data_IF_806434380834
#
_entry.id   IF_806434380834
#
_cell.length_a   1.000
_cell.length_b   1.000
_cell.length_c   1.000
_cell.angle_alpha   90.00
_cell.angle_beta   90.00
_cell.angle_gamma   90.00
#
_symmetry.space_group_name_H-M   'P 1'
#
loop_
_entity.id
_entity.type
_entity.pdbx_description
1 polymer ?
#
# COMPACT_ATOMS: atom_id res chain seq x y z
N UNK A 1 15.81 -12.29 24.27
CA UNK A 1 14.75 -11.27 23.37
C UNK A 1 13.70 -12.01 22.78
N UNK A 2 12.65 -11.28 23.39
CA UNK A 2 11.77 -11.85 23.15
C UNK A 2 10.35 -10.51 22.51
N UNK A 3 9.94 -11.05 20.87
CA UNK A 3 9.14 -10.11 20.37
C UNK A 3 7.98 -10.34 19.97
N UNK A 4 7.14 -9.58 20.79
CA UNK A 4 5.42 -9.51 21.01
C UNK A 4 5.16 -8.39 19.75
N UNK A 5 4.36 -9.21 18.49
CA UNK A 5 3.65 -8.80 17.75
C UNK A 5 2.42 -8.52 17.07
N UNK A 6 1.66 -7.48 16.70
CA UNK A 6 0.37 -7.69 16.52
C UNK A 6 0.12 -7.78 15.11
N UNK A 7 -0.79 -8.79 14.85
CA UNK A 7 -0.64 -9.39 13.80
C UNK A 7 -1.99 -9.09 13.29
N UNK A 8 -2.88 -8.54 13.69
CA UNK A 8 -4.53 -8.05 13.73
C UNK A 8 -4.80 -7.57 12.25
N UNK A 9 -3.81 -7.30 11.62
CA UNK A 9 -4.54 -6.71 10.35
C UNK A 9 -4.10 -7.55 9.19
N UNK A 10 -3.66 -8.79 9.61
CA UNK A 10 -3.77 -9.83 8.95
C UNK A 10 -5.13 -10.75 8.79
N UNK A 11 -6.05 -10.50 9.68
CA UNK A 11 -7.21 -11.48 9.86
C UNK A 11 -8.57 -10.19 9.60
N UNK A 12 -8.73 -8.33 9.16
CA UNK A 12 -9.71 -8.02 9.06
C UNK A 12 -9.82 -7.48 7.75
N UNK A 13 -10.05 -6.65 7.30
CA UNK A 13 -10.46 -5.62 6.04
C UNK A 13 -9.16 -5.15 5.45
N UNK A 14 -7.69 -4.95 6.42
CA UNK A 14 -6.74 -4.70 5.43
C UNK A 14 -6.00 -5.69 5.29
N UNK A 15 -6.80 -7.01 5.64
CA UNK A 15 -5.41 -8.28 5.25
C UNK A 15 -4.84 -8.25 3.85
N UNK A 16 -5.93 -7.78 3.04
CA UNK A 16 -5.38 -7.45 1.47
C UNK A 16 -4.58 -6.22 0.81
N UNK A 17 -4.79 -5.33 2.14
CA UNK A 17 -4.19 -3.79 1.77
C UNK A 17 -2.75 -3.69 2.19
N UNK A 18 -2.47 -2.67 1.62
CA UNK A 18 -0.96 -2.71 1.90
C UNK A 18 -0.13 -2.67 3.40
N UNK A 19 -0.92 -2.53 4.01
CA UNK A 19 -0.54 -2.56 5.66
C UNK A 19 -0.48 -4.44 5.85
N UNK A 20 -1.61 -4.87 5.70
CA UNK A 20 -1.85 -6.35 5.59
C UNK A 20 -0.88 -6.88 5.26
N UNK A 21 -0.51 -6.84 3.97
CA UNK A 21 0.55 -7.43 2.99
C UNK A 21 2.16 -7.01 3.48
N UNK A 22 2.34 -5.71 4.17
CA UNK A 22 3.45 -5.47 5.13
C UNK A 22 3.74 -6.46 6.34
N UNK A 23 2.39 -6.17 7.17
CA UNK A 23 2.11 -7.33 8.52
C UNK A 23 2.85 -8.74 7.63
N UNK A 24 2.01 -8.95 6.88
CA UNK A 24 2.23 -10.69 6.60
C UNK A 24 3.93 -10.87 6.75
N UNK A 25 4.21 -9.86 5.49
CA UNK A 25 5.15 -10.19 5.13
C UNK A 25 6.42 -9.98 5.82
N UNK A 26 6.14 -9.38 6.63
CA UNK A 26 7.46 -8.51 7.86
C UNK A 26 8.03 -9.61 8.89
N UNK A 27 6.18 -10.67 9.31
CA UNK A 27 6.54 -11.26 10.62
C UNK A 27 7.17 -12.54 9.55
N UNK A 28 6.79 -13.02 8.69
CA UNK A 28 7.59 -14.04 7.84
C UNK A 28 9.02 -14.11 7.64
N UNK A 29 9.40 -12.91 7.38
CA UNK A 29 11.12 -12.75 6.91
C UNK A 29 11.70 -12.28 7.98
N UNK A 30 10.96 -11.97 9.49
CA UNK A 30 11.60 -11.68 10.63
C UNK A 30 11.66 -13.16 11.30
N UNK A 31 10.66 -14.20 11.32
CA UNK A 31 10.87 -15.53 11.70
C UNK A 31 11.74 -16.66 10.83
N UNK A 32 11.59 -16.44 9.21
CA UNK A 32 12.79 -17.19 8.92
C UNK A 32 13.98 -17.20 8.88
N UNK A 33 14.50 -15.65 8.83
CA UNK A 33 15.95 -14.91 9.45
C UNK A 33 16.28 -14.98 10.97
N UNK A 34 15.93 -15.45 12.00
CA UNK A 34 15.61 -14.97 13.17
C UNK A 34 15.55 -16.23 14.34
N UNK A 35 15.71 -17.32 13.79
CA UNK A 35 15.61 -18.88 14.33
C UNK A 35 15.51 -18.80 15.94
N UNK A 36 16.67 -17.84 16.47
CA UNK A 36 16.98 -18.01 18.13
C UNK A 36 15.95 -16.86 18.71
N UNK A 37 15.37 -16.02 17.79
CA UNK A 37 14.02 -15.44 18.90
C UNK A 37 12.59 -15.95 18.86
N UNK A 38 12.48 -15.45 20.13
CA UNK A 38 10.78 -15.71 20.44
C UNK A 38 10.36 -15.20 19.87
N UNK A 39 8.78 -15.48 19.37
CA UNK A 39 7.94 -14.30 18.60
C UNK A 39 5.91 -14.74 19.28
N UNK A 40 6.10 -13.57 19.84
CA UNK A 40 4.13 -14.48 20.32
C UNK A 40 3.43 -13.12 19.47
N UNK A 41 2.42 -14.05 18.62
CA UNK A 41 2.02 -13.08 17.16
C UNK A 41 0.53 -12.79 17.66
N UNK A 42 0.19 -12.09 18.02
CA UNK A 42 -1.23 -11.69 18.85
C UNK A 42 -2.16 -12.11 17.64
N UNK A 43 -3.08 -12.39 17.48
CA UNK A 43 -4.77 -12.39 16.76
C UNK A 43 -5.24 -12.59 17.68
N UNK A 44 -6.81 -12.24 16.54
CA UNK A 44 -8.02 -12.24 17.42
C UNK A 44 -8.50 -13.92 16.97
N UNK A 45 -9.17 -14.27 18.11
CA UNK A 45 -9.69 -15.62 17.94
C UNK A 45 -10.70 -16.34 17.74
N UNK A 46 -11.74 -15.60 16.79
CA UNK A 46 -12.56 -16.06 16.14
C UNK A 46 -12.00 -15.53 14.62
N UNK A 47 -11.48 -14.86 14.16
CA UNK A 47 -11.26 -14.77 12.53
C UNK A 47 -9.47 -15.70 12.47
N UNK A 48 -9.67 -16.51 10.63
CA UNK A 48 -8.87 -16.38 10.41
C UNK A 48 -7.60 -15.77 9.85
N UNK A 49 -6.11 -15.53 9.91
CA UNK A 49 -5.41 -15.10 9.51
C UNK A 49 -4.65 -15.52 8.28
N UNK A 50 -4.16 -14.97 7.37
CA UNK A 50 -3.52 -15.10 5.94
C UNK A 50 -2.28 -15.83 6.64
N UNK A 51 -1.93 -15.70 7.72
CA UNK A 51 -0.56 -16.15 8.80
C UNK A 51 -0.86 -17.48 8.87
N UNK A 52 -1.99 -17.95 9.14
CA UNK A 52 -2.40 -19.30 10.41
C UNK A 52 -1.72 -20.24 9.77
N UNK A 53 -1.57 -20.65 8.41
CA UNK A 53 -1.02 -21.64 7.58
C UNK A 53 0.87 -21.81 7.22
N UNK A 54 1.43 -20.57 7.77
CA UNK A 54 2.75 -19.99 7.30
C UNK A 54 3.68 -20.14 8.64
N UNK A 55 2.70 -19.87 10.07
CA UNK A 55 3.72 -19.34 11.50
C UNK A 55 3.87 -21.23 11.73
N UNK A 56 2.62 -22.06 11.49
CA UNK A 56 2.95 -23.00 11.92
C UNK A 56 4.37 -24.14 11.78
N UNK A 57 4.77 -23.58 10.72
CA UNK A 57 6.27 -23.90 10.26
C UNK A 57 7.53 -23.79 10.75
N UNK A 58 7.05 -22.74 11.69
CA UNK A 58 8.41 -21.80 12.96
C UNK A 58 8.25 -22.24 13.95
N UNK A 59 9.01 -23.01 14.69
CA UNK A 59 9.18 -23.44 16.07
C UNK A 59 9.46 -22.28 17.01
N UNK A 60 10.44 -20.98 16.44
CA UNK A 60 10.52 -19.80 17.14
C UNK A 60 9.16 -18.95 17.08
N UNK A 61 7.99 -19.35 16.93
CA UNK A 61 6.80 -18.57 16.57
C UNK A 61 5.48 -19.54 17.52
N UNK A 62 4.86 -18.36 18.23
CA UNK A 62 3.61 -18.87 19.34
C UNK A 62 2.74 -17.81 18.51
N UNK A 63 1.65 -18.38 18.08
CA UNK A 63 0.33 -17.48 17.98
C UNK A 63 -0.55 -17.14 19.08
N UNK A 64 -0.76 -15.99 19.68
CA UNK A 64 -1.71 -15.95 21.02
C UNK A 64 -2.82 -14.62 20.46
N UNK A 65 -3.66 -15.54 21.12
CA UNK A 65 -5.28 -15.05 20.77
C UNK A 65 -5.56 -13.85 22.33
N UNK A 66 -5.88 -12.92 21.53
CA UNK A 66 -6.24 -11.40 22.05
C UNK A 66 -7.71 -10.88 22.50
N UNK A 67 -8.33 -12.00 22.30
CA UNK A 67 -10.06 -12.05 22.18
C UNK A 67 -10.75 -11.91 20.80
N UNK A 68 -11.86 -11.47 21.01
CA UNK A 68 -13.03 -11.49 19.67
C UNK A 68 -12.71 -10.54 19.24
N UNK A 69 -12.64 -9.91 17.67
CA UNK A 69 -12.89 -9.32 16.78
C UNK A 69 -14.45 -8.43 17.05
N UNK A 70 -14.56 -7.48 17.06
CA UNK A 70 -16.07 -6.89 17.46
C UNK A 70 -15.83 -5.93 16.72
N UNK A 71 -16.28 -5.32 15.48
CA UNK A 71 -16.38 -4.51 14.09
C UNK A 71 -17.62 -3.17 15.08
N UNK A 72 -16.29 -2.28 15.92
CA UNK A 72 -17.29 -1.28 16.41
C UNK A 72 -15.45 -0.09 16.63
N UNK A 73 -15.24 0.80 15.69
CA UNK A 73 -14.79 1.48 15.95
C UNK A 73 -14.50 2.60 17.52
N UNK A 74 -15.41 3.09 17.70
CA UNK A 74 -15.74 3.65 18.85
C UNK A 74 -15.22 2.97 20.40
N UNK A 75 -15.17 1.26 20.16
CA UNK A 75 -15.13 0.15 21.69
C UNK A 75 -13.79 -0.15 21.16
N UNK A 76 -12.76 0.40 20.58
CA UNK A 76 -11.33 -0.25 20.29
C UNK A 76 -10.51 0.12 21.43
N UNK A 77 -10.60 1.47 21.77
CA UNK A 77 -9.74 1.64 23.08
C UNK A 77 -10.23 0.78 24.45
N UNK A 78 -11.40 0.58 24.57
CA UNK A 78 -12.24 -0.01 26.14
C UNK A 78 -12.09 -1.90 25.41
N UNK A 79 -11.88 -2.08 24.60
CA UNK A 79 -11.51 -3.54 24.35
C UNK A 79 -9.98 -3.78 23.37
N UNK A 80 -9.09 -2.63 23.89
CA UNK A 80 -7.58 -2.95 24.09
C UNK A 80 -7.13 -2.85 25.78
N UNK A 81 -7.58 -2.25 26.28
CA UNK A 81 -7.65 -1.99 27.83
C UNK A 81 -7.71 -3.76 28.29
N UNK A 82 -9.18 -3.95 27.88
CA UNK A 82 -9.91 -5.00 28.63
C UNK A 82 -9.86 -6.49 27.89
N UNK A 83 -9.05 -6.72 26.95
CA UNK A 83 -8.59 -8.02 25.92
C UNK A 83 -7.12 -7.80 25.94
N UNK A 84 -7.00 -7.08 25.21
CA UNK A 84 -5.30 -7.07 24.75
C UNK A 84 -4.36 -6.79 25.69
N UNK A 85 -4.80 -5.58 26.16
CA UNK A 85 -3.28 -5.59 27.10
C UNK A 85 -3.17 -6.37 28.86
N UNK A 86 -4.08 -6.86 29.10
CA UNK A 86 -3.81 -7.68 29.88
C UNK A 86 -3.37 -9.15 29.49
N UNK A 87 -3.55 -9.83 28.45
CA UNK A 87 -2.95 -10.49 27.11
C UNK A 87 -1.39 -10.07 27.36
N UNK A 88 -1.03 -8.86 27.04
CA UNK A 88 0.51 -8.69 26.88
C UNK A 88 1.12 -8.63 28.14
N UNK A 89 0.17 -8.14 29.08
CA UNK A 89 0.83 -7.89 30.47
C UNK A 89 1.54 -9.57 31.10
N UNK A 90 0.77 -10.52 30.81
CA UNK A 90 0.92 -12.11 31.03
C UNK A 90 2.04 -12.74 30.02
N UNK A 91 2.58 -12.22 29.25
CA UNK A 91 3.00 -13.02 28.11
C UNK A 91 4.20 -12.51 28.06
N UNK A 92 4.80 -10.65 28.76
CA UNK A 92 5.61 -10.05 28.38
C UNK A 92 6.64 -10.70 29.37
N UNK A 93 8.07 -10.49 29.30
CA UNK A 93 8.84 -10.84 29.73
C UNK A 93 10.29 -9.35 30.15
N UNK A 94 11.20 -9.53 31.13
CA UNK A 94 11.70 -8.30 31.25
C UNK A 94 12.55 -7.95 29.79
N UNK A 95 12.86 -8.81 28.95
CA UNK A 95 13.60 -8.67 27.60
C UNK A 95 12.47 -8.48 26.65
N UNK A 96 11.13 -8.56 27.17
CA UNK A 96 9.59 -8.15 25.42
C UNK A 96 10.03 -7.16 25.12
N UNK A 97 9.85 -6.90 24.05
CA UNK A 97 9.87 -5.44 22.88
C UNK A 97 8.44 -5.97 22.25
N UNK A 98 7.70 -4.81 22.07
CA UNK A 98 6.59 -4.97 21.23
C UNK A 98 6.78 -4.36 19.72
N UNK A 99 6.44 -4.93 18.69
CA UNK A 99 6.24 -4.34 17.32
C UNK A 99 5.07 -4.30 16.94
N UNK A 100 4.71 -3.16 16.79
CA UNK A 100 2.95 -2.78 16.07
C UNK A 100 3.42 -1.90 14.72
N UNK A 101 3.04 -3.00 13.62
CA UNK A 101 3.10 -2.83 12.43
C UNK A 101 2.00 -1.54 11.50
N UNK A 102 1.28 -1.04 12.64
CA UNK A 102 0.32 -0.05 12.68
C UNK A 102 -0.46 0.10 13.46
N UNK A 103 -0.15 1.57 13.61
CA UNK A 103 -0.70 2.99 14.26
C UNK A 103 -2.69 3.40 15.17
N UNK A 104 -3.01 3.00 14.13
CA UNK A 104 -4.35 2.62 14.55
C UNK A 104 -5.14 1.49 15.58
N UNK A 105 -3.90 0.92 15.83
CA UNK A 105 -4.41 0.00 16.80
C UNK A 105 -3.29 0.64 17.85
N UNK A 106 -4.14 0.65 19.01
CA UNK A 106 -3.55 0.96 20.36
C UNK A 106 -2.31 -0.27 20.59
N UNK A 107 -1.07 0.52 21.39
CA UNK A 107 0.09 -0.47 21.63
C UNK A 107 0.34 0.26 23.06
N UNK A 108 1.03 -0.63 23.34
CA UNK A 108 1.94 -0.71 25.07
C UNK A 108 2.74 0.20 25.59
N UNK A 109 2.90 1.00 24.57
CA UNK A 109 4.34 2.12 24.87
C UNK A 109 4.51 2.69 26.43
N UNK A 110 3.64 2.96 26.94
CA UNK A 110 3.70 3.47 28.46
C UNK A 110 4.23 1.82 29.58
N UNK A 111 4.14 0.73 28.83
CA UNK A 111 4.44 -0.50 30.16
C UNK A 111 5.16 -1.42 29.08
N UNK A 112 5.98 -1.23 28.17
CA UNK A 112 6.88 -1.94 27.72
C UNK A 112 7.66 -1.18 26.47
N UNK A 113 8.83 -1.44 26.36
CA UNK A 113 9.39 -0.52 24.86
C UNK A 113 9.06 -1.21 23.44
N UNK A 114 8.47 -0.38 22.97
CA UNK A 114 7.70 -0.46 21.82
C UNK A 114 8.24 0.16 20.70
N UNK A 115 7.67 -0.29 19.93
CA UNK A 115 8.24 -0.06 18.06
C UNK A 115 7.29 0.40 16.91
N UNK A 116 7.61 1.34 16.53
CA UNK A 116 5.93 1.48 15.95
C UNK A 116 6.49 1.65 14.22
N UNK A 117 5.61 1.09 13.30
CA UNK A 117 5.72 1.26 12.00
C UNK A 117 4.59 2.36 11.63
N UNK A 118 5.07 3.50 11.08
CA UNK A 118 4.18 4.60 10.20
C UNK A 118 4.39 4.63 8.64
N UNK A 119 3.06 4.13 8.42
CA UNK A 119 2.73 3.61 6.72
C UNK A 119 3.08 5.12 5.83
N UNK A 120 2.61 5.70 6.72
CA UNK A 120 1.88 7.21 5.85
C UNK A 120 1.49 8.41 6.85
N UNK A 121 1.45 9.40 6.62
CA UNK A 121 0.85 10.77 7.21
C UNK A 121 -0.07 11.13 6.33
N UNK A 122 -0.78 10.51 5.37
CA UNK A 122 -2.03 10.81 4.37
C UNK A 122 -3.34 11.71 5.63
N UNK A 123 -3.99 10.39 6.56
CA UNK A 123 -4.67 11.37 7.05
C UNK A 123 -4.77 13.10 8.04
N UNK A 124 -3.23 12.89 8.14
CA UNK A 124 -2.60 14.49 8.81
C UNK A 124 -2.22 15.57 7.75
N UNK A 125 -2.44 15.14 6.69
CA UNK A 125 -1.58 16.01 5.16
C UNK A 125 -2.88 16.62 4.55
N UNK A 126 -4.06 15.64 4.31
CA UNK A 126 -5.27 15.40 3.46
C UNK A 126 -6.62 15.36 4.72
N UNK A 127 -6.90 15.63 5.83
CA UNK A 127 -8.08 15.88 6.31
C UNK A 127 -8.64 14.54 6.16
N UNK A 128 -8.32 13.71 5.78
CA UNK A 128 -9.46 12.21 5.40
C UNK A 128 -9.58 11.47 5.91
N UNK A 129 -10.52 12.05 6.58
CA UNK A 129 -10.98 11.25 8.57
C UNK A 129 -12.27 10.11 8.28
N UNK A 130 -13.05 10.28 7.35
CA UNK A 130 -14.08 9.92 7.10
C UNK A 130 -15.41 10.63 5.64
N UNK A 131 -16.00 10.23 4.89
CA UNK A 131 -16.75 10.49 4.16
C UNK A 131 -18.37 10.81 4.77
N UNK A 132 -18.63 9.73 5.64
CA UNK A 132 -19.81 9.68 6.21
C UNK A 132 -20.41 10.49 7.06
N UNK A 133 -19.85 11.34 7.76
CA UNK A 133 -20.88 12.34 8.78
C UNK A 133 -19.71 13.40 9.38
N UNK A 134 -19.83 14.52 9.46
CA UNK A 134 -18.95 15.14 10.25
C UNK A 134 -18.94 15.17 11.81
N UNK A 135 -19.24 13.84 12.47
CA UNK A 135 -19.21 13.78 13.73
C UNK A 135 -18.49 12.89 13.57
N UNK A 136 -18.49 11.51 13.04
CA UNK A 136 -17.83 10.76 12.56
C UNK A 136 -16.74 10.92 12.34
N UNK A 137 -16.87 12.10 11.85
CA UNK A 137 -14.47 12.80 11.03
C UNK A 137 -14.37 12.87 12.12
N UNK A 138 -14.94 14.20 13.04
CA UNK A 138 -14.43 14.34 14.66
C UNK A 138 -13.74 13.07 15.52
N UNK A 139 -14.54 12.66 15.46
CA UNK A 139 -14.41 10.98 16.34
C UNK A 139 -12.86 10.67 16.16
N UNK A 140 -12.57 10.42 14.27
CA UNK A 140 -11.57 9.66 13.73
C UNK A 140 -10.40 10.69 13.80
N UNK A 141 -10.39 11.61 13.28
CA UNK A 141 -9.71 12.94 13.55
C UNK A 141 -8.96 12.98 15.22
N UNK A 142 -9.81 12.73 16.16
CA UNK A 142 -9.53 12.16 17.88
C UNK A 142 -8.88 11.10 17.99
N UNK A 143 -9.42 10.04 17.83
CA UNK A 143 -8.72 9.12 17.46
C UNK A 143 -7.03 8.65 16.64
N UNK A 144 -7.29 9.24 15.65
CA UNK A 144 -5.95 9.53 14.87
C UNK A 144 -4.82 10.13 15.69
N UNK A 145 -4.94 11.38 15.66
CA UNK A 145 -4.22 12.66 16.61
C UNK A 145 -4.03 11.42 18.30
N UNK A 146 -5.06 10.88 18.92
CA UNK A 146 -4.33 10.06 20.41
C UNK A 146 -3.27 8.77 19.92
N UNK A 147 -3.69 8.01 18.83
CA UNK A 147 -2.55 7.45 18.70
C UNK A 147 -1.24 7.89 17.79
N UNK A 148 -1.31 8.57 17.34
CA UNK A 148 -0.20 9.10 16.70
C UNK A 148 0.80 10.12 18.13
N UNK A 149 -0.22 11.01 18.68
CA UNK A 149 0.40 11.09 19.71
C UNK A 149 1.32 10.16 20.59
N UNK A 150 0.67 9.08 20.82
CA UNK A 150 1.18 8.36 21.95
C UNK A 150 2.94 7.53 21.24
N UNK A 151 2.64 8.02 19.73
CA UNK A 151 3.44 7.24 19.22
C UNK A 151 5.32 7.72 19.56
N UNK A 152 5.15 9.27 20.04
CA UNK A 152 6.32 9.88 20.65
C UNK A 152 7.01 9.22 22.24
N UNK A 153 6.08 7.85 22.99
CA UNK A 153 6.83 7.21 23.88
C UNK A 153 7.11 5.95 23.25
N UNK A 154 7.31 5.75 21.78
CA UNK A 154 7.69 4.54 21.19
C UNK A 154 9.62 4.76 21.31
N UNK A 155 10.00 3.43 21.80
CA UNK A 155 11.61 3.56 21.63
C UNK A 155 12.03 3.85 20.43
N UNK A 156 11.63 3.56 18.82
CA UNK A 156 11.76 3.60 17.61
C UNK A 156 10.61 4.19 16.73
N UNK A 157 10.59 4.86 15.81
CA UNK A 157 9.54 4.81 14.50
C UNK A 157 10.45 4.24 13.66
N UNK A 158 9.84 3.10 12.97
CA UNK A 158 10.22 2.80 11.35
C UNK A 158 9.34 3.64 10.40
N UNK A 159 9.75 3.81 9.18
CA UNK A 159 8.98 4.68 8.04
C UNK A 159 9.55 3.30 6.95
N UNK A 160 8.63 3.16 6.07
CA UNK A 160 8.77 3.28 4.81
C UNK A 160 10.15 4.13 3.74
N UNK A 161 10.21 5.07 3.88
CA UNK A 161 10.52 6.24 3.09
C UNK A 161 10.87 7.18 3.95
N UNK A 162 11.88 7.84 3.56
CA UNK A 162 12.43 8.84 3.72
C UNK A 162 11.28 10.34 3.81
N UNK A 163 10.79 10.19 2.66
CA UNK A 163 9.45 10.82 3.02
C UNK A 163 8.26 11.08 4.18
N UNK A 164 8.20 9.31 4.74
CA UNK A 164 7.58 9.42 5.37
C UNK A 164 7.81 9.52 6.63
N UNK A 165 9.31 9.46 6.94
CA UNK A 165 9.94 10.09 8.13
C UNK A 165 10.23 11.20 8.32
N UNK A 166 10.00 12.14 7.11
CA UNK A 166 10.49 13.62 7.41
C UNK A 166 8.75 14.46 7.50
N UNK A 167 8.04 13.52 7.07
CA UNK A 167 6.37 13.97 7.15
C UNK A 167 5.81 13.93 8.87
N UNK A 168 6.70 12.05 9.51
CA UNK A 168 6.28 12.08 10.84
C UNK A 168 7.76 13.47 11.90
N UNK A 169 8.69 13.25 11.33
CA UNK A 169 8.95 14.79 12.13
C UNK A 169 8.28 15.97 11.99
N UNK A 170 8.19 16.28 11.10
CA UNK A 170 7.39 17.94 10.85
C UNK A 170 6.21 17.95 11.95
N UNK A 171 5.25 16.58 12.19
CA UNK A 171 4.52 16.71 13.34
C UNK A 171 5.11 16.55 14.55
N UNK A 172 6.28 16.15 14.80
CA UNK A 172 6.93 15.71 16.04
C UNK A 172 8.36 15.81 15.82
N UNK A 173 8.26 17.46 15.80
CA UNK A 173 9.49 17.65 15.33
C UNK A 173 10.49 17.07 17.00
N UNK A 174 9.99 17.25 18.27
CA UNK A 174 10.91 16.81 19.37
C UNK A 174 11.32 15.51 19.66
N UNK A 175 11.04 14.75 18.51
CA UNK A 175 11.16 13.46 18.35
C UNK A 175 12.79 13.23 18.37
N UNK A 176 13.74 12.31 18.48
CA UNK A 176 14.63 12.17 18.29
C UNK A 176 14.86 11.56 16.50
N UNK A 177 15.45 12.01 15.75
CA UNK A 177 15.37 11.54 14.21
C UNK A 177 16.40 10.41 14.53
N UNK A 178 17.32 10.25 14.85
CA UNK A 178 17.84 8.89 15.18
C UNK A 178 17.26 7.58 15.55
N UNK A 179 16.00 7.96 15.96
CA UNK A 179 15.01 6.99 16.40
C UNK A 179 13.84 7.10 15.37
N UNK A 180 14.09 7.60 14.02
CA UNK A 180 12.84 7.10 13.18
C UNK A 180 13.78 6.52 11.79
N UNK A 181 13.96 5.37 11.86
CA UNK A 181 14.70 4.04 10.46
C UNK A 181 13.70 4.62 9.49
N UNK A 182 14.61 4.45 8.77
CA UNK A 182 13.81 3.95 6.66
C UNK A 182 13.94 2.60 6.77
N UNK A 183 13.21 1.79 6.51
CA UNK A 183 12.63 0.28 5.98
C UNK A 183 12.23 0.46 4.92
N UNK A 184 12.88 0.46 3.64
CA UNK A 184 11.87 0.49 2.50
C UNK A 184 11.08 -1.09 2.71
N UNK A 185 9.73 -1.35 1.94
CA UNK A 185 9.12 -2.53 2.01
C UNK A 185 9.35 -3.49 1.06
N UNK A 186 9.23 -4.55 1.01
CA UNK A 186 9.81 -5.78 0.18
C UNK A 186 8.27 -5.67 -0.93
N UNK A 187 8.64 -6.40 -1.93
CA UNK A 187 7.88 -5.92 -3.08
C UNK A 187 7.88 -7.81 -3.50
N UNK A 188 6.44 -8.19 -2.95
CA UNK A 188 6.28 -9.84 -3.67
C UNK A 188 5.32 -9.78 -5.27
N UNK A 189 5.97 -9.98 -5.82
CA UNK A 189 4.92 -10.10 -6.94
C UNK A 189 5.58 -11.71 -7.93
N UNK A 190 4.66 -12.78 -8.10
CA UNK A 190 4.82 -13.84 -8.38
C UNK A 190 4.97 -13.68 -9.84
N UNK A 191 5.86 -13.19 -10.28
CA UNK A 191 6.69 -13.84 -12.32
C UNK A 191 6.21 -14.89 -12.69
N UNK A 192 4.90 -14.97 -13.08
CA UNK A 192 3.67 -15.82 -13.23
C UNK A 192 2.88 -15.33 -14.70
N UNK A 193 2.74 -15.27 -15.99
CA UNK A 193 1.94 -14.86 -17.31
C UNK A 193 0.89 -15.93 -17.10
N UNK A 194 0.03 -15.44 -16.43
CA UNK A 194 -1.58 -16.51 -16.92
C UNK A 194 -2.50 -15.88 -17.72
N UNK A 195 -3.31 -16.46 -18.21
CA UNK A 195 -4.38 -15.49 -19.00
C UNK A 195 -5.52 -14.89 -17.53
N UNK A 196 -5.87 -13.44 -18.73
CA UNK A 196 -7.00 -12.41 -18.20
C UNK A 196 -7.84 -12.66 -18.66
N UNK A 197 -8.76 -13.64 -19.25
CA UNK A 197 -10.06 -13.96 -20.19
C UNK A 197 -11.03 -13.77 -18.94
N UNK A 198 -10.47 -13.81 -18.03
CA UNK A 198 -11.78 -13.80 -16.76
C UNK A 198 -11.92 -11.87 -16.48
N UNK A 199 -11.13 -11.30 -16.73
CA UNK A 199 -10.97 -9.31 -16.13
C UNK A 199 -10.83 -8.79 -17.72
N UNK A 200 -10.66 -9.29 -19.11
CA UNK A 200 -10.21 -8.54 -20.11
C UNK A 200 -10.98 -8.88 -21.21
N UNK A 201 -11.78 -7.99 -22.14
CA UNK A 201 -12.18 -9.12 -23.30
C UNK A 201 -11.90 -9.73 -23.85
N UNK A 202 -12.35 -10.98 -24.39
CA UNK A 202 -11.91 -11.69 -25.49
C UNK A 202 -11.01 -10.91 -26.83
N UNK A 203 -11.28 -10.02 -27.13
CA UNK A 203 -10.62 -9.72 -28.16
C UNK A 203 -9.28 -8.07 -27.84
N UNK A 204 -9.26 -8.36 -26.48
CA UNK A 204 -8.10 -8.10 -26.43
C UNK A 204 -6.86 -8.55 -26.72
N UNK A 205 -5.79 -7.53 -26.83
CA UNK A 205 -4.62 -8.19 -27.01
C UNK A 205 -3.25 -7.75 -26.44
N UNK A 206 -2.15 -8.74 -25.86
CA UNK A 206 -1.54 -8.06 -25.34
C UNK A 206 -0.42 -6.53 -25.96
N UNK A 207 -0.32 -5.52 -24.83
CA UNK A 207 0.35 -4.08 -24.76
C UNK A 207 -0.78 -3.59 -25.61
N UNK A 208 -2.05 -3.67 -25.24
CA UNK A 208 -3.46 -2.90 -25.78
C UNK A 208 -4.06 -2.32 -24.68
N UNK A 209 -3.48 -2.16 -23.46
CA UNK A 209 -4.15 -1.45 -22.19
C UNK A 209 -3.20 -0.52 -21.14
N UNK A 210 -3.54 0.61 -20.98
CA UNK A 210 -3.13 1.45 -20.47
C UNK A 210 -3.39 0.94 -19.07
N UNK A 211 -2.77 0.90 -17.56
CA UNK A 211 -3.57 -0.28 -16.21
C UNK A 211 -2.81 1.17 -15.19
N UNK A 212 -4.35 0.89 -14.34
CA UNK A 212 -4.26 1.35 -12.88
C UNK A 212 -4.40 0.29 -12.00
N UNK A 213 -3.87 0.42 -11.09
CA UNK A 213 -3.61 -1.09 -10.08
C UNK A 213 -3.16 -0.67 -9.04
N UNK A 214 -3.65 -1.23 -7.78
CA UNK A 214 -3.21 -0.60 -6.48
C UNK A 214 -3.58 1.14 -5.89
N UNK A 215 -4.36 1.73 -6.63
CA UNK A 215 -4.74 2.70 -6.30
C UNK A 215 -6.22 2.62 -5.37
N UNK A 216 -6.64 3.93 -5.21
CA UNK A 216 -8.06 3.53 -4.14
C UNK A 216 -8.56 4.60 -4.60
N UNK A 217 -10.02 4.58 -4.27
CA UNK A 217 -11.19 4.95 -4.13
C UNK A 217 -10.77 6.61 -3.81
N UNK A 218 -10.18 6.99 -2.79
CA UNK A 218 -9.60 8.24 -1.84
C UNK A 218 -8.91 9.21 -2.59
N UNK A 219 -9.38 10.16 -2.39
CA UNK A 219 -9.04 11.57 -3.07
C UNK A 219 -7.45 12.05 -3.78
N UNK A 220 -6.43 11.01 -2.13
CA UNK A 220 -5.21 11.39 -2.57
C UNK A 220 -4.70 10.74 -3.54
N UNK A 221 -5.78 9.21 -4.00
CA UNK A 221 -4.96 8.29 -5.05
C UNK A 221 -5.48 9.13 -6.79
N UNK A 222 -6.61 10.30 -6.81
CA UNK A 222 -6.04 10.75 -7.49
C UNK A 222 -6.97 9.61 -8.98
N UNK A 223 -7.84 9.00 -8.92
CA UNK A 223 -8.24 7.96 -9.74
C UNK A 223 -8.74 8.85 -11.35
N UNK A 224 -9.83 9.74 -10.87
CA UNK A 224 -10.38 10.83 -11.74
C UNK A 224 -9.30 11.13 -12.55
N UNK A 225 -8.31 11.74 -11.78
CA UNK A 225 -7.00 12.33 -12.94
C UNK A 225 -6.96 11.12 -13.77
N UNK A 226 -6.71 10.01 -13.19
CA UNK A 226 -5.87 8.93 -14.66
C UNK A 226 -6.97 8.83 -15.45
N UNK A 227 -8.34 8.68 -15.16
CA UNK A 227 -9.58 8.81 -16.35
C UNK A 227 -9.32 10.09 -17.18
N UNK A 228 -9.17 11.22 -16.50
CA UNK A 228 -9.22 12.32 -17.40
C UNK A 228 -7.82 12.61 -18.44
N UNK A 229 -7.38 12.11 -18.14
CA UNK A 229 -5.51 11.95 -18.59
C UNK A 229 -5.72 11.34 -19.91
N UNK A 230 -6.60 9.80 -19.54
CA UNK A 230 -6.41 9.06 -20.64
C UNK A 230 -7.52 10.10 -21.32
N UNK A 231 -8.96 9.84 -21.28
CA UNK A 231 -9.41 10.81 -22.58
C UNK A 231 -8.46 11.82 -23.38
N UNK A 232 -7.89 12.71 -22.42
CA UNK A 232 -6.73 13.42 -23.50
C UNK A 232 -5.94 12.82 -24.39
N UNK A 233 -5.24 11.74 -24.08
CA UNK A 233 -4.51 10.47 -24.62
C UNK A 233 -5.17 9.77 -25.81
N UNK A 234 -6.66 9.80 -26.24
CA UNK A 234 -7.42 9.62 -26.54
C UNK A 234 -7.84 10.60 -27.83
N UNK A 235 -7.82 11.97 -27.19
CA UNK A 235 -8.09 12.92 -27.96
C UNK A 235 -6.62 13.02 -29.03
N UNK A 236 -5.61 12.96 -28.32
CA UNK A 236 -4.66 13.35 -28.84
C UNK A 236 -4.36 12.12 -30.11
N UNK A 237 -4.26 11.06 -29.92
CA UNK A 237 -4.70 9.73 -30.75
C UNK A 237 -5.56 9.90 -32.06
N UNK A 238 -6.48 10.87 -31.70
CA UNK A 238 -7.89 11.19 -32.63
C UNK A 238 -6.93 12.27 -33.60
N UNK A 239 -6.64 13.62 -33.09
CA UNK A 239 -5.74 14.66 -33.54
C UNK A 239 -4.56 13.90 -34.80
N UNK A 240 -3.86 13.09 -33.98
CA UNK A 240 -2.79 12.88 -35.00
C UNK A 240 -3.28 11.34 -36.27
N UNK A 241 -4.91 11.34 -36.02
CA UNK A 241 -5.25 10.44 -37.42
C UNK A 241 -6.30 9.04 -37.00
N UNK A 242 -5.79 8.91 -36.03
CA UNK A 242 -6.04 7.24 -35.35
C UNK A 242 -7.35 7.14 -35.00
N UNK A 243 -7.60 5.62 -35.58
CA UNK A 243 -8.89 5.21 -35.19
C UNK A 243 -9.13 4.60 -33.97
N UNK A 244 -10.46 5.67 -33.36
CA UNK A 244 -10.77 5.29 -31.85
C UNK A 244 -11.02 3.95 -31.64
N UNK A 245 -11.66 2.79 -32.13
CA UNK A 245 -12.37 2.19 -32.49
C UNK A 245 -11.35 0.75 -32.30
N UNK A 246 -10.39 1.11 -32.49
CA UNK A 246 -8.81 0.25 -32.36
C UNK A 246 -7.96 1.27 -30.94
N UNK A 247 -8.70 1.61 -30.46
CA UNK A 247 -7.85 2.32 -28.92
C UNK A 247 -7.39 1.61 -27.93
N UNK A 248 -6.46 1.63 -27.51
CA UNK A 248 -6.06 0.51 -26.08
C UNK A 248 -7.30 0.91 -24.91
N UNK A 249 -7.37 0.17 -23.87
CA UNK A 249 -8.50 0.03 -23.25
C UNK A 249 -7.75 1.04 -21.74
N UNK A 250 -8.69 1.77 -20.80
CA UNK A 250 -7.97 1.87 -19.68
C UNK A 250 -8.81 0.82 -18.67
N UNK A 251 -7.33 0.17 -17.88
CA UNK A 251 -7.61 -0.91 -17.38
C UNK A 251 -7.93 -0.68 -15.55
N UNK A 252 -8.93 -0.50 -15.07
CA UNK A 252 -8.58 -0.07 -13.41
C UNK A 252 -9.01 -1.21 -12.83
N UNK A 253 -8.07 -1.78 -11.82
CA UNK A 253 -7.52 -3.15 -11.23
C UNK A 253 -7.76 -3.10 -9.70
N UNK A 254 -8.81 -3.44 -9.37
CA UNK A 254 -9.29 -3.30 -7.60
C UNK A 254 -10.74 -3.58 -6.79
N UNK A 255 -10.51 -4.42 -6.12
CA UNK A 255 -12.35 -4.42 -5.76
C UNK A 255 -12.97 -2.83 -5.04
N UNK A 256 -12.00 -1.53 -4.80
CA UNK A 256 -12.77 -1.09 -4.50
C UNK A 256 -13.74 -0.38 -5.30
N UNK A 257 -13.41 -0.33 -6.69
CA UNK A 257 -14.28 -0.10 -7.60
C UNK A 257 -15.80 -0.47 -7.74
N UNK A 258 -15.60 -1.75 -7.49
CA UNK A 258 -17.03 -2.90 -7.31
C UNK A 258 -18.05 -2.24 -6.67
N UNK A 259 -17.77 -1.20 -5.65
CA UNK A 259 -18.49 -0.72 -4.32
C UNK A 259 -19.71 0.62 -5.32
N UNK A 260 -20.14 0.78 -6.38
CA UNK A 260 -20.99 1.53 -6.62
C UNK A 260 -21.64 2.59 -6.11
N UNK A 261 -21.93 2.43 -4.85
CA UNK A 261 -22.98 3.03 -3.51
C UNK A 261 -21.76 4.45 -3.34
N UNK A 262 -20.40 3.74 -3.66
CA UNK A 262 -19.72 5.09 -2.99
C UNK A 262 -19.83 5.93 -4.09
N UNK A 263 -19.43 7.58 -3.56
CA UNK A 263 -19.91 8.63 -4.09
C UNK A 263 -18.66 8.59 -4.66
N UNK A 264 -17.52 8.50 -4.36
CA UNK A 264 -15.91 8.62 -5.30
C UNK A 264 -16.07 7.56 -6.63
N UNK A 265 -16.71 6.46 -6.73
CA UNK A 265 -16.99 5.59 -7.94
C UNK A 265 -18.34 5.94 -8.34
N UNK A 266 -19.19 6.67 -7.92
CA UNK A 266 -20.51 7.27 -8.08
C UNK A 266 -19.64 8.46 -9.54
N UNK A 267 -18.87 9.44 -9.01
CA UNK A 267 -18.03 9.98 -9.81
C UNK A 267 -17.39 9.92 -10.98
N UNK A 268 -16.48 8.44 -11.05
CA UNK A 268 -15.89 8.12 -12.09
C UNK A 268 -16.75 7.72 -12.55
N UNK A 269 -17.94 6.74 -12.37
CA UNK A 269 -18.59 6.25 -13.67
C UNK A 269 -19.51 7.44 -14.09
N UNK A 270 -19.90 8.88 -13.34
CA UNK A 270 -20.79 9.80 -13.84
C UNK A 270 -19.65 10.29 -15.30
N UNK A 271 -18.58 10.44 -15.11
CA UNK A 271 -17.59 11.03 -15.69
C UNK A 271 -17.26 10.17 -17.08
N UNK A 272 -17.04 8.84 -16.46
CA UNK A 272 -17.13 7.98 -17.74
C UNK A 272 -18.43 8.07 -18.62
N UNK A 273 -19.43 8.15 -18.52
CA UNK A 273 -20.74 8.18 -19.55
C UNK A 273 -20.92 9.60 -20.08
N UNK A 274 -20.89 10.47 -19.37
CA UNK A 274 -20.95 12.14 -19.73
C UNK A 274 -19.84 12.07 -21.26
N UNK A 275 -18.35 11.61 -20.97
CA UNK A 275 -17.22 12.03 -21.91
C UNK A 275 -17.64 10.37 -22.99
N UNK A 276 -18.56 9.62 -23.06
CA UNK A 276 -18.22 8.39 -23.87
C UNK A 276 -17.78 7.22 -24.08
N UNK A 277 -17.21 7.51 -22.41
CA UNK A 277 -15.72 6.50 -22.29
C UNK A 277 -16.03 4.91 -21.96
N UNK A 278 -17.54 4.61 -22.05
CA UNK A 278 -17.69 3.30 -21.70
C UNK A 278 -17.48 2.02 -21.63
N UNK A 279 -16.98 2.35 -23.29
CA UNK A 279 -16.41 1.45 -24.59
C UNK A 279 -15.14 0.88 -24.14
N UNK A 280 -14.25 1.98 -23.37
CA UNK A 280 -12.92 2.34 -23.55
C UNK A 280 -12.58 2.04 -22.18
N UNK A 281 -13.06 1.89 -21.19
CA UNK A 281 -12.90 2.04 -19.63
C UNK A 281 -13.00 0.93 -18.86
N UNK A 282 -12.58 -0.60 -18.57
CA UNK A 282 -12.92 -1.63 -17.85
C UNK A 282 -12.37 -2.17 -16.54
N UNK A 283 -13.53 -1.91 -16.07
CA UNK A 283 -13.04 -2.43 -14.03
C UNK A 283 -13.12 -3.38 -14.18
N UNK A 284 -11.76 -3.99 -13.46
CA UNK A 284 -11.79 -5.41 -13.39
C UNK A 284 -12.29 -6.11 -11.98
N UNK A 285 -13.04 -5.38 -11.25
CA UNK A 285 -13.15 -5.39 -9.78
C UNK A 285 -11.71 -6.04 -9.25
N UNK A 286 -12.56 -6.81 -8.11
CA UNK A 286 -11.50 -7.65 -7.27
C UNK A 286 -10.67 -9.01 -8.10
N UNK A 287 -9.53 -9.04 -8.26
CA UNK A 287 -8.62 -9.62 -8.69
C UNK A 287 -8.01 -10.37 -7.61
N UNK A 288 -7.01 -11.93 -8.11
CA UNK A 288 -6.79 -12.38 -6.64
C UNK A 288 -5.34 -12.26 -7.11
N UNK A 289 -4.36 -12.24 -5.97
CA UNK A 289 -2.99 -11.71 -6.04
C UNK A 289 -2.02 -12.25 -6.84
N UNK A 290 -2.34 -13.67 -7.24
CA UNK A 290 -1.61 -14.40 -8.77
C UNK A 290 -1.70 -13.98 -10.46
N UNK A 291 -2.95 -13.03 -10.53
CA UNK A 291 -3.07 -11.82 -11.64
C UNK A 291 -2.28 -11.00 -12.11
N UNK A 292 -1.73 -10.33 -10.25
CA UNK A 292 -1.43 -9.14 -10.32
C UNK A 292 0.34 -9.14 -11.74
N UNK A 293 1.07 -9.76 -11.42
CA UNK A 293 2.01 -10.04 -12.46
C UNK A 293 1.43 -9.49 -14.17
N UNK A 294 0.24 -10.31 -14.31
CA UNK A 294 -0.12 -10.86 -15.90
C UNK A 294 -0.64 -9.54 -16.10
N UNK A 295 -1.85 -8.83 -15.24
CA UNK A 295 -2.28 -7.97 -15.51
C UNK A 295 -1.50 -6.63 -15.50
N UNK A 296 -0.06 -6.58 -15.00
CA UNK A 296 1.26 -5.31 -15.10
C UNK A 296 1.87 -5.55 -16.35
N UNK A 297 2.40 -7.37 -16.49
CA UNK A 297 2.95 -7.31 -17.28
C UNK A 297 2.53 -7.19 -19.12
N UNK A 298 1.34 -7.72 -19.40
CA UNK A 298 0.40 -7.53 -20.66
C UNK A 298 -0.02 -6.03 -21.17
N UNK A 299 -0.01 -5.32 -20.28
CA UNK A 299 -0.03 -3.75 -19.92
C UNK A 299 1.07 -2.83 -21.23
N UNK A 300 0.50 -1.77 -21.92
CA UNK A 300 1.49 -1.69 -22.63
C UNK A 300 2.43 -0.09 -21.50
N UNK A 301 1.97 0.27 -20.35
CA UNK A 301 2.43 1.02 -19.36
C UNK A 301 1.61 0.94 -18.02
N UNK A 302 1.87 1.42 -17.10
CA UNK A 302 1.53 0.85 -15.54
C UNK A 302 1.22 3.05 -15.12
N UNK A 303 0.04 3.27 -14.95
CA UNK A 303 -0.18 4.41 -14.38
C UNK A 303 -0.55 4.77 -13.31
N UNK A 304 0.15 5.36 -12.04
CA UNK A 304 -0.49 5.79 -10.76
C UNK A 304 -0.19 7.26 -10.75
N UNK A 305 -1.33 7.97 -10.66
CA UNK A 305 -1.37 9.60 -10.47
C UNK A 305 -1.99 10.02 -9.12
N UNK A 306 -1.12 9.26 -7.82
CA UNK A 306 -1.39 9.53 -6.36
C UNK A 306 -0.57 11.07 -6.04
N UNK A 307 -1.54 11.55 -5.34
CA UNK A 307 -0.72 12.83 -5.07
C UNK A 307 -0.01 12.33 -3.73
N UNK A 308 -0.28 11.48 -3.03
CA UNK A 308 0.47 11.40 -1.74
C UNK A 308 0.44 9.33 -1.61
N UNK A 309 1.78 8.89 -1.41
CA UNK A 309 1.73 7.12 -1.05
C UNK A 309 2.97 7.80 -0.34
N UNK A 310 2.71 6.48 0.88
CA UNK A 310 4.04 6.29 1.65
C UNK A 310 5.27 5.46 1.02
N UNK A 311 4.68 4.62 -0.45
CA UNK A 311 6.24 3.97 -0.50
C UNK A 311 5.75 3.53 -2.04
N UNK A 312 4.57 2.74 -2.16
CA UNK A 312 4.26 2.51 -3.63
C UNK A 312 4.54 1.38 -3.98
N UNK A 313 3.89 0.29 -3.68
CA UNK A 313 3.89 -1.21 -3.05
C UNK A 313 3.97 -1.33 -5.11
N UNK A 314 2.55 -1.35 -5.51
CA UNK A 314 1.92 -1.46 -6.85
C UNK A 314 3.22 -0.85 -7.96
N UNK A 315 3.82 0.42 -7.81
CA UNK A 315 4.83 1.03 -8.51
C UNK A 315 5.98 0.16 -8.98
N UNK A 316 6.57 -0.64 -7.75
CA UNK A 316 7.50 -1.88 -7.35
C UNK A 316 7.45 -3.25 -8.13
N UNK A 317 5.90 -3.28 -8.32
CA UNK A 317 5.28 -4.41 -8.74
C UNK A 317 5.11 -4.19 -10.55
N UNK A 318 4.80 -2.97 -10.81
CA UNK A 318 4.67 -2.74 -11.87
C UNK A 318 6.40 -2.53 -12.67
N UNK A 319 7.20 -2.12 -11.63
CA UNK A 319 8.88 -2.56 -12.61
C UNK A 319 9.21 -3.67 -12.28
N UNK A 320 9.11 -4.86 -11.60
CA UNK A 320 8.99 -5.89 -11.08
C UNK A 320 8.63 -6.50 -12.70
N UNK A 321 7.41 -6.24 -13.22
CA UNK A 321 6.83 -7.11 -14.31
C UNK A 321 7.14 -6.53 -15.56
N UNK A 322 8.17 -4.84 -15.71
CA UNK A 322 8.79 -4.72 -16.84
C UNK A 322 8.33 -3.99 -17.76
N UNK A 323 7.48 -3.35 -16.93
CA UNK A 323 6.48 -2.32 -17.76
C UNK A 323 7.08 -0.82 -17.21
N UNK A 324 6.51 0.16 -18.66
CA UNK A 324 6.86 1.38 -17.60
C UNK A 324 6.43 2.24 -17.46
N UNK A 325 6.42 2.74 -16.00
CA UNK A 325 5.98 3.67 -15.01
C UNK A 325 5.24 5.10 -15.52
N UNK A 326 4.61 5.49 -15.07
CA UNK A 326 3.83 7.29 -15.29
C UNK A 326 3.18 7.24 -14.33
N UNK A 327 4.05 8.28 -13.25
CA UNK A 327 3.87 8.33 -11.75
C UNK A 327 3.46 10.02 -11.95
N UNK A 328 2.71 10.51 -10.91
CA UNK A 328 2.55 11.59 -10.32
C UNK A 328 4.08 11.94 -9.45
N UNK A 329 4.25 13.36 -9.92
CA UNK A 329 5.54 14.36 -9.08
C UNK A 329 5.65 14.36 -8.18
N UNK A 330 5.56 13.65 -6.61
CA UNK A 330 5.47 13.30 -5.28
C UNK A 330 6.90 13.39 -4.54
N UNK A 331 6.61 13.52 -3.72
CA UNK A 331 8.16 13.63 -2.88
C UNK A 331 8.79 12.34 -2.86
N UNK A 332 7.69 11.66 -2.40
CA UNK A 332 7.75 9.68 -2.28
C UNK A 332 8.12 9.04 -3.54
N UNK A 333 7.41 9.08 -4.57
CA UNK A 333 8.19 9.11 -5.88
C UNK A 333 9.53 9.48 -6.55
N UNK A 334 9.78 10.74 -6.26
CA UNK A 334 10.99 11.29 -6.68
C UNK A 334 12.14 10.83 -5.82
N UNK A 335 11.81 10.48 -4.51
CA UNK A 335 12.83 9.72 -3.97
C UNK A 335 13.62 8.23 -3.90
N UNK A 336 12.06 7.17 -4.56
CA UNK A 336 12.00 6.54 -4.83
C UNK A 336 12.60 5.69 -5.80
N UNK A 337 11.48 6.68 -7.04
CA UNK A 337 11.10 5.82 -8.51
C UNK A 337 11.57 6.82 -9.79
N UNK A 338 12.37 8.04 -9.40
CA UNK A 338 12.56 9.17 -10.31
C UNK A 338 13.62 8.66 -11.21
N UNK A 339 14.79 7.59 -11.12
CA UNK A 339 15.24 7.62 -12.23
C UNK A 339 14.84 5.92 -13.20
N UNK A 340 13.55 5.38 -12.67
CA UNK A 340 12.98 4.14 -13.51
C UNK A 340 11.65 4.47 -13.97
N UNK A 341 10.57 5.55 -13.51
CA UNK A 341 9.46 6.21 -13.52
C UNK A 341 9.48 7.48 -14.91
N UNK A 342 8.80 7.72 -15.58
CA UNK A 342 8.39 9.18 -16.01
C UNK A 342 7.19 9.74 -14.46
N UNK A 343 7.91 10.64 -14.42
CA UNK A 343 7.15 11.90 -13.74
C UNK A 343 6.64 12.91 -13.93
N UNK A 344 5.43 12.92 -13.89
CA UNK A 344 4.38 14.00 -14.92
C UNK A 344 3.58 14.72 -13.29
N UNK A 345 3.39 16.16 -13.85
CA UNK A 345 2.54 16.52 -12.81
C UNK A 345 0.89 15.92 -12.71
N UNK A 346 0.30 14.92 -12.13
CA UNK A 346 -0.83 14.08 -12.53
C UNK A 346 -2.09 14.71 -12.56
N UNK A 347 -1.86 16.43 -11.99
CA UNK A 347 -3.00 17.32 -11.83
C UNK A 347 -3.28 17.80 -13.26
N UNK A 348 -2.12 17.79 -14.42
CA UNK A 348 -2.13 18.19 -15.14
C UNK A 348 -2.87 17.31 -16.44
N UNK A 349 -3.72 17.14 -16.82
CA UNK A 349 -4.41 15.75 -17.46
C UNK A 349 -3.44 15.78 -19.38
N UNK A 350 -3.12 17.32 -19.69
CA UNK A 350 -2.80 17.34 -21.11
C UNK A 350 -1.18 16.61 -21.07
N UNK A 351 -0.34 17.12 -19.97
CA UNK A 351 1.03 16.71 -19.43
C UNK A 351 0.67 15.13 -19.23
N UNK A 352 -0.10 14.79 -18.81
CA UNK A 352 0.08 13.14 -18.37
C UNK A 352 -0.23 12.23 -19.79
N UNK A 353 -1.28 13.14 -20.71
CA UNK A 353 -1.60 12.59 -21.95
C UNK A 353 -0.62 12.39 -22.77
N UNK A 354 0.37 13.69 -22.76
CA UNK A 354 1.07 13.86 -23.42
C UNK A 354 2.51 12.85 -23.53
N UNK A 355 2.73 12.31 -21.92
CA UNK A 355 3.42 11.14 -21.74
C UNK A 355 3.07 9.57 -21.68
N UNK A 356 1.44 9.67 -21.39
CA UNK A 356 0.65 8.26 -22.11
C UNK A 356 0.99 8.35 -23.23
N UNK A 357 1.01 8.91 -24.35
CA UNK A 357 0.83 8.50 -26.01
C UNK A 357 2.49 8.81 -26.17
N UNK A 358 3.64 9.12 -25.68
CA UNK A 358 4.93 8.90 -26.07
C UNK A 358 5.14 7.64 -25.88
N UNK A 359 4.69 7.36 -24.30
CA UNK A 359 4.83 5.64 -24.33
C UNK A 359 4.30 4.63 -25.24
N UNK A 360 3.25 5.10 -25.47
CA UNK A 360 2.16 4.22 -26.39
C UNK A 360 3.02 4.11 -27.74
N UNK A 361 3.35 5.50 -28.02
CA UNK A 361 3.89 5.71 -29.79
C UNK A 361 5.67 5.19 -29.55
N UNK A 362 6.21 5.44 -29.09
CA UNK A 362 7.53 5.14 -29.27
C UNK A 362 7.85 4.14 -27.96
N UNK A 363 7.92 3.15 -27.75
CA UNK A 363 7.93 2.18 -26.48
C UNK A 363 9.60 1.84 -26.55
N UNK A 364 10.25 1.99 -27.48
CA UNK A 364 11.67 1.79 -27.60
C UNK A 364 12.43 2.57 -26.90
N UNK A 365 12.10 3.85 -26.71
CA UNK A 365 12.63 4.88 -26.00
C UNK A 365 12.87 4.67 -24.52
N UNK A 366 11.68 3.99 -24.00
CA UNK A 366 12.09 3.51 -22.41
C UNK A 366 12.54 2.45 -22.39
N UNK A 367 13.05 1.22 -23.14
CA UNK A 367 13.82 0.02 -22.72
C UNK A 367 14.83 0.28 -21.77
N UNK A 368 15.76 0.88 -21.32
CA UNK A 368 16.76 1.36 -20.78
C UNK A 368 16.29 1.84 -19.10
N UNK A 369 14.94 2.78 -19.25
CA UNK A 369 14.06 3.04 -17.99
C UNK A 369 13.45 1.50 -17.06
N UNK A 370 12.72 0.46 -18.02
CA UNK A 370 12.41 0.00 -17.66
C UNK A 370 13.24 -1.22 -17.07
N UNK A 371 14.62 -1.08 -17.84
CA UNK A 371 15.57 -2.30 -17.48
C UNK A 371 16.29 -1.65 -15.96
N UNK A 372 16.25 -0.88 -15.66
CA UNK A 372 17.00 -0.07 -14.74
C UNK A 372 15.58 -0.43 -13.50
N UNK A 373 14.50 0.07 -14.29
CA UNK A 373 13.38 -0.07 -12.91
C UNK A 373 13.18 -1.52 -12.61
N UNK A 374 13.72 -2.40 -13.61
CA UNK A 374 13.33 -3.93 -13.32
C UNK A 374 14.44 -4.28 -11.66
N UNK A 375 15.87 -3.87 -12.23
CA UNK A 375 17.23 -3.92 -11.50
C UNK A 375 16.74 -3.47 -10.11
N UNK A 376 16.02 -2.44 -9.72
CA UNK A 376 15.87 -1.09 -8.86
C UNK A 376 15.01 -2.39 -8.05
N UNK A 377 13.92 -2.92 -9.19
CA UNK A 377 12.78 -3.48 -8.15
C UNK A 377 13.49 -4.56 -7.45
N UNK A 378 14.61 -5.50 -7.50
CA UNK A 378 15.28 -6.35 -7.18
C UNK A 378 15.90 -6.37 -5.59
N UNK A 379 16.31 -4.87 -5.35
CA UNK A 379 16.45 -4.63 -4.15
C UNK A 379 15.63 -4.32 -3.05
N UNK A 380 14.37 -4.44 -3.46
CA UNK A 380 13.22 -4.07 -2.26
C UNK A 380 12.50 -5.55 -1.94
N UNK A 381 13.38 -6.20 -0.93
CA UNK A 381 13.26 -7.66 -0.63
C UNK A 381 12.70 -7.73 0.90
N UNK A 382 11.62 -8.41 1.44
CA UNK A 382 11.22 -8.25 2.61
C UNK A 382 12.01 -8.92 3.68
N UNK A 383 13.28 -9.90 3.11
CA UNK A 383 14.54 -10.29 3.83
C UNK A 383 15.10 -8.44 4.00
N UNK A 384 15.79 -7.73 3.22
CA UNK A 384 16.50 -6.63 3.97
C UNK A 384 15.58 -5.30 4.56
N UNK A 385 14.21 -5.51 4.52
CA UNK A 385 13.11 -4.73 5.32
C UNK A 385 13.28 -5.54 6.88
N UNK A 386 13.34 -7.47 6.70
CA UNK A 386 13.24 -7.61 8.38
C UNK A 386 14.61 -7.31 9.04
N UNK A 387 15.93 -7.55 8.19
CA UNK A 387 17.04 -6.94 8.49
C UNK A 387 17.21 -5.54 9.31
N UNK A 388 17.10 -5.06 8.38
CA UNK A 388 16.70 -2.96 9.28
C UNK A 388 16.08 -3.08 10.61
N UNK A 389 14.59 -3.82 10.41
CA UNK A 389 13.60 -3.45 11.30
C UNK A 389 14.63 -4.53 12.73
N UNK A 390 15.33 -5.78 11.83
CA UNK A 390 15.74 -6.36 13.31
C UNK A 390 16.68 -5.09 14.31
N UNK A 391 17.63 -5.08 13.23
CA UNK A 391 18.54 -4.08 13.86
C UNK A 391 17.98 -3.35 14.82
N UNK A 392 16.86 -2.29 14.77
CA UNK A 392 16.41 -1.90 15.52
C UNK A 392 15.80 -2.64 16.78
N UNK A 393 15.33 -3.86 16.39
CA UNK A 393 14.88 -4.54 18.02
C UNK A 393 16.03 -4.78 18.59
N UNK A 394 17.61 -4.86 18.26
CA UNK A 394 18.50 -4.87 18.68
C UNK A 394 19.45 -3.89 19.37
N UNK A 395 19.00 -2.47 18.99
CA UNK A 395 19.02 -1.30 20.08
C UNK A 395 18.24 -1.18 21.09
N UNK A 396 17.33 -1.89 20.95
CA UNK A 396 15.85 -1.51 22.17
C UNK A 396 16.25 -2.98 22.75
N UNK A 397 16.74 -3.78 22.58
CA UNK A 397 17.04 -4.93 23.82
C UNK A 397 18.18 -4.26 25.06
#
# INVERSE_FOLDING_TARGET
MHIIIDATTTQDQFAFAGVGQYTKNIILALLKNNATIQFSILRFKNKISTLDKDISKYKNAQLVDIGEYKINDYKNNIWYFTQVLPVIKKIRRKDSIFFSPYFWRNYPADIMPTILFVHDMNLALFNMYSQQSPIHNQIRKVQYWNAMNKSTKCKYILSNSQTTKNDYLKYYPQYPSEQVEVTYLGITVEERNISLDKYLPSDYKERQYLIYLGGGINRSKNSIGVIKAYKEFLNLRKQNGADLTKAPYLVIAGGQFQNTEKPEVQELIEYIKENNLQKHVIFTGFYEDKYAYSLLHNSFAYIHLALYEGFGISTGEALRAKVPTILHKSPVYEEIFSETSLLVDGLNEQETAKAIYDVYVNPEKYKNMIERGYTKSLDFTWDKCAEKTFKVFQKVA
#
